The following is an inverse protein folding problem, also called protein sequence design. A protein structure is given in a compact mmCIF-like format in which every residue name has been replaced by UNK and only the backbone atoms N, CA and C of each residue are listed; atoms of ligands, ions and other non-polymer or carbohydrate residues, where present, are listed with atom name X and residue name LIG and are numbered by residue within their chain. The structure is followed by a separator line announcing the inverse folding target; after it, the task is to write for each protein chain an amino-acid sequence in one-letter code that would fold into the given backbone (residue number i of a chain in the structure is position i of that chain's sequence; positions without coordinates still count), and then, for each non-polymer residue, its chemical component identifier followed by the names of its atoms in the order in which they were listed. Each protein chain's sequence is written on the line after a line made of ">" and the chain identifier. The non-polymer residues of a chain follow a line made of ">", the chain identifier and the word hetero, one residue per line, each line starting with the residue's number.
data_IF_624701813367
#
_entry.id   IF_624701813367
#
_cell.length_a   1.000
_cell.length_b   1.000
_cell.length_c   1.000
_cell.angle_alpha   90.00
_cell.angle_beta   90.00
_cell.angle_gamma   90.00
#
_symmetry.space_group_name_H-M   'P 1'
#
loop_
_entity.id
_entity.type
_entity.pdbx_description
1 polymer ?
#
# COMPACT_ATOMS: atom_id res chain seq x y z
N UNK A 1 38.21 -29.84 23.76
CA UNK A 1 37.95 -28.55 23.71
C UNK A 1 39.32 -27.83 23.60
N UNK A 2 39.29 -27.12 22.30
CA UNK A 2 40.56 -26.82 21.85
C UNK A 2 40.40 -24.99 22.12
N UNK A 3 41.24 -24.58 23.28
CA UNK A 3 41.43 -23.27 23.80
C UNK A 3 41.61 -22.07 22.58
N UNK A 4 42.39 -22.10 21.31
CA UNK A 4 42.44 -21.57 20.72
C UNK A 4 42.36 -22.06 19.15
N UNK A 5 41.64 -20.92 18.24
CA UNK A 5 40.77 -21.12 17.28
C UNK A 5 41.82 -21.86 15.90
N UNK A 6 42.51 -22.59 16.25
CA UNK A 6 43.29 -23.52 15.63
C UNK A 6 43.01 -24.76 15.17
N UNK A 7 42.59 -25.74 14.65
CA UNK A 7 42.83 -27.03 14.25
C UNK A 7 44.21 -27.56 14.34
N UNK A 8 44.71 -28.48 15.41
CA UNK A 8 46.10 -28.77 15.06
C UNK A 8 46.26 -29.88 13.95
N UNK A 9 47.34 -30.14 13.47
CA UNK A 9 47.45 -30.42 11.60
C UNK A 9 47.46 -32.09 11.82
N UNK A 10 46.55 -32.67 11.15
CA UNK A 10 46.44 -34.23 11.01
C UNK A 10 47.62 -34.86 11.12
N UNK A 11 48.89 -34.34 10.98
CA UNK A 11 49.92 -35.20 11.47
C UNK A 11 50.25 -35.08 12.98
N UNK A 12 50.01 -33.99 13.78
CA UNK A 12 50.08 -33.83 14.88
C UNK A 12 48.88 -34.58 15.83
N UNK A 13 47.66 -34.70 15.44
CA UNK A 13 46.65 -36.08 15.69
C UNK A 13 46.91 -37.64 15.90
N UNK A 14 48.22 -37.89 14.77
CA UNK A 14 48.46 -38.67 14.66
C UNK A 14 49.87 -39.40 15.17
N UNK A 15 50.75 -38.13 15.71
CA UNK A 15 52.21 -38.28 15.83
C UNK A 15 51.73 -38.24 18.16
N UNK A 16 50.42 -37.73 18.23
CA UNK A 16 50.11 -37.86 19.75
C UNK A 16 49.59 -38.93 19.93
N UNK A 17 49.34 -40.19 19.40
CA UNK A 17 48.44 -41.34 19.94
C UNK A 17 48.37 -41.84 20.89
N UNK A 18 48.62 -41.18 21.88
CA UNK A 18 48.41 -42.45 23.73
C UNK A 18 47.92 -41.79 24.07
N UNK A 19 46.36 -41.54 24.20
CA UNK A 19 45.54 -41.70 24.87
C UNK A 19 44.04 -41.58 24.73
N UNK A 20 43.89 -42.24 23.83
CA UNK A 20 42.54 -42.73 23.09
C UNK A 20 41.73 -43.71 24.18
N UNK A 21 41.46 -43.41 25.30
CA UNK A 21 40.82 -44.10 26.10
C UNK A 21 39.22 -43.85 25.92
N UNK A 22 38.22 -44.97 26.18
CA UNK A 22 36.73 -44.26 26.20
C UNK A 22 36.32 -43.80 27.08
N UNK A 23 37.26 -43.90 27.91
CA UNK A 23 36.79 -42.50 29.27
C UNK A 23 37.32 -41.08 28.75
N UNK A 24 38.19 -40.50 27.99
CA UNK A 24 38.44 -39.47 27.47
C UNK A 24 37.87 -39.27 26.15
N UNK A 25 37.33 -39.72 25.58
CA UNK A 25 36.15 -39.18 24.60
C UNK A 25 34.99 -39.19 25.27
N UNK A 26 34.28 -40.01 26.03
CA UNK A 26 33.19 -39.50 26.65
C UNK A 26 33.03 -38.13 27.48
N UNK A 27 34.24 -37.83 28.13
CA UNK A 27 34.26 -36.91 29.31
C UNK A 27 34.68 -35.66 28.29
N UNK A 28 35.33 -35.49 26.89
CA UNK A 28 35.61 -34.71 26.04
C UNK A 28 33.80 -34.58 25.43
N UNK A 29 33.07 -35.55 24.96
CA UNK A 29 31.98 -35.14 24.56
C UNK A 29 30.95 -34.63 25.41
N UNK A 30 31.59 -34.80 26.72
CA UNK A 30 30.59 -34.35 27.57
C UNK A 30 30.81 -32.95 28.22
N UNK A 31 32.06 -32.46 27.89
CA UNK A 31 32.63 -31.04 28.07
C UNK A 31 31.98 -30.27 27.08
N UNK A 32 31.92 -30.58 25.69
CA UNK A 32 31.40 -30.10 24.71
C UNK A 32 30.29 -29.59 24.31
N UNK A 33 29.20 -30.98 24.85
CA UNK A 33 27.80 -30.50 24.92
C UNK A 33 27.51 -29.46 26.05
N UNK A 34 28.34 -29.74 27.43
CA UNK A 34 28.15 -28.42 28.12
C UNK A 34 28.66 -26.57 27.97
N UNK A 35 29.91 -26.65 27.02
CA UNK A 35 30.15 -25.83 26.56
C UNK A 35 28.90 -24.97 25.22
N UNK A 36 28.56 -26.00 24.57
CA UNK A 36 27.64 -25.25 23.82
C UNK A 36 26.20 -25.17 23.94
N UNK A 37 26.36 -25.98 25.00
CA UNK A 37 24.37 -25.49 26.18
C UNK A 37 24.98 -24.09 26.75
N UNK A 38 26.25 -23.77 27.40
CA UNK A 38 26.70 -22.55 28.01
C UNK A 38 26.34 -21.41 26.90
N UNK A 39 27.25 -21.70 25.54
CA UNK A 39 26.97 -20.67 24.34
C UNK A 39 26.13 -20.47 24.17
N UNK A 40 25.50 -21.25 23.83
CA UNK A 40 23.95 -21.30 22.83
C UNK A 40 23.02 -20.57 24.56
N UNK A 41 23.19 -21.27 25.36
CA UNK A 41 22.11 -20.61 26.16
C UNK A 41 21.94 -19.51 26.67
N UNK A 42 22.74 -18.47 26.26
CA UNK A 42 22.88 -17.37 26.13
C UNK A 42 21.51 -16.77 25.21
N UNK A 43 21.67 -17.64 23.65
CA UNK A 43 20.55 -17.66 22.47
C UNK A 43 18.77 -17.98 23.30
N UNK A 44 19.30 -19.04 23.82
CA UNK A 44 17.98 -19.92 24.21
C UNK A 44 17.52 -18.79 25.77
N UNK A 45 17.68 -18.15 26.42
CA UNK A 45 17.88 -17.20 27.56
C UNK A 45 16.91 -16.16 26.72
N UNK A 46 17.46 -15.66 25.71
CA UNK A 46 17.22 -14.43 25.20
C UNK A 46 15.67 -14.27 24.46
N UNK A 47 15.65 -15.89 23.49
CA UNK A 47 14.26 -16.16 23.16
C UNK A 47 12.84 -16.47 24.49
N UNK A 48 13.36 -16.96 25.29
CA UNK A 48 12.80 -17.22 26.53
C UNK A 48 12.57 -15.88 27.09
N UNK A 49 12.96 -15.21 27.78
CA UNK A 49 12.96 -13.76 27.69
C UNK A 49 11.86 -12.59 26.50
N UNK A 50 11.98 -12.97 25.48
CA UNK A 50 11.26 -11.79 24.15
C UNK A 50 10.03 -12.60 24.42
N UNK A 51 10.11 -14.30 24.59
CA UNK A 51 8.78 -14.94 24.73
C UNK A 51 8.06 -14.66 25.79
N UNK A 52 8.34 -14.53 26.88
CA UNK A 52 8.06 -14.01 28.02
C UNK A 52 7.44 -12.53 28.11
N UNK A 53 8.44 -12.15 27.29
CA UNK A 53 7.99 -10.44 26.91
C UNK A 53 6.61 -10.57 26.03
N UNK A 54 7.05 -11.09 24.95
CA UNK A 54 5.85 -11.00 24.08
C UNK A 54 4.27 -11.63 24.76
N UNK A 55 4.17 -12.51 25.55
CA UNK A 55 3.01 -13.24 26.14
C UNK A 55 2.67 -12.42 27.15
N UNK A 56 3.85 -11.25 27.97
CA UNK A 56 2.95 -10.33 28.79
C UNK A 56 2.76 -8.90 28.11
N UNK A 57 3.36 -8.80 27.12
CA UNK A 57 2.83 -7.84 26.30
C UNK A 57 1.36 -7.81 25.61
N UNK A 58 0.99 -9.58 24.89
CA UNK A 58 0.03 -10.02 24.83
C UNK A 58 -1.30 -10.42 26.08
N UNK A 59 -0.78 -10.41 27.45
CA UNK A 59 -1.46 -10.54 28.57
C UNK A 59 -2.08 -9.41 28.91
N UNK A 60 -1.09 -8.22 28.82
CA UNK A 60 -1.26 -6.44 28.94
C UNK A 60 -2.27 -6.19 27.90
N UNK A 61 -1.88 -6.30 26.39
CA UNK A 61 -3.14 -6.13 25.70
C UNK A 61 -4.31 -6.58 25.64
N UNK A 62 -4.31 -8.12 26.00
CA UNK A 62 -5.15 -8.42 26.55
C UNK A 62 -6.42 -8.29 27.71
N UNK A 63 -5.39 -7.94 28.58
CA UNK A 63 -6.10 -7.16 30.15
C UNK A 63 -6.41 -5.27 29.60
N UNK A 64 -5.89 -5.01 28.81
CA UNK A 64 -6.17 -3.48 27.96
C UNK A 64 -7.64 -3.72 26.95
N UNK A 65 -7.93 -5.21 26.51
CA UNK A 65 -8.68 -6.00 26.26
C UNK A 65 -10.44 -5.45 26.67
N UNK A 66 -10.48 -4.39 27.59
CA UNK A 66 -11.66 -3.54 27.80
C UNK A 66 -11.53 -2.54 26.76
N UNK A 67 -11.11 -2.79 25.48
CA UNK A 67 -12.00 -1.88 24.07
C UNK A 67 -11.55 -0.49 23.68
N UNK A 68 -10.81 0.32 24.78
CA UNK A 68 -10.98 1.87 24.31
C UNK A 68 -9.72 2.16 23.56
N UNK A 69 -8.45 1.84 24.32
CA UNK A 69 -7.11 2.23 23.75
C UNK A 69 -6.34 1.97 22.55
N UNK A 70 -6.43 0.80 22.19
CA UNK A 70 -6.05 0.59 21.39
C UNK A 70 -7.13 0.58 20.21
N UNK A 71 -8.23 0.50 20.15
CA UNK A 71 -9.46 1.16 18.89
C UNK A 71 -8.49 2.63 19.14
N UNK A 72 -9.08 3.16 19.76
CA UNK A 72 -7.94 4.98 19.69
C UNK A 72 -7.01 5.25 18.89
N UNK A 73 -5.89 4.59 19.38
CA UNK A 73 -4.57 4.24 18.20
C UNK A 73 -5.05 3.80 16.97
N UNK A 74 -5.36 2.85 16.71
CA UNK A 74 -6.20 2.28 15.42
C UNK A 74 -7.08 3.56 14.56
N UNK A 75 -8.39 4.27 14.97
CA UNK A 75 -8.64 4.75 14.71
C UNK A 75 -8.28 5.83 13.87
N UNK A 76 -7.23 6.68 15.14
CA UNK A 76 -6.24 7.84 14.86
C UNK A 76 -5.55 7.61 13.14
N UNK A 77 -4.87 6.48 13.54
CA UNK A 77 -4.24 5.78 12.16
C UNK A 77 -4.87 5.30 10.84
N UNK A 78 -6.00 4.74 11.14
CA UNK A 78 -6.99 4.85 10.70
C UNK A 78 -7.34 6.24 9.84
N UNK A 79 -7.62 7.26 10.51
CA UNK A 79 -8.08 8.94 10.03
C UNK A 79 -6.98 9.29 9.27
N UNK A 80 -6.02 9.48 9.62
CA UNK A 80 -4.42 9.98 8.92
C UNK A 80 -4.74 8.97 7.72
N UNK A 81 -4.59 8.24 7.20
CA UNK A 81 -5.12 7.30 5.99
C UNK A 81 -5.55 7.49 5.42
N UNK A 82 -7.01 8.13 6.04
CA UNK A 82 -7.99 8.70 5.31
C UNK A 82 -7.96 9.75 4.78
N UNK A 83 -7.52 10.66 5.98
CA UNK A 83 -7.20 12.36 5.14
C UNK A 83 -6.06 11.91 3.77
N UNK A 84 -5.22 11.34 3.55
CA UNK A 84 -4.57 11.18 2.80
C UNK A 84 -4.99 10.43 1.63
N UNK A 85 -5.89 9.42 1.56
CA UNK A 85 -6.50 9.01 0.59
C UNK A 85 -7.54 10.46 0.01
N UNK A 86 -8.29 10.67 0.83
CA UNK A 86 -9.19 12.07 0.44
C UNK A 86 -7.95 13.10 -0.15
N UNK A 87 -6.85 13.56 0.21
CA UNK A 87 -6.24 14.39 -0.74
C UNK A 87 -5.85 13.88 -1.52
N UNK A 88 -5.27 12.61 -1.75
CA UNK A 88 -5.12 11.95 -2.97
C UNK A 88 -5.54 12.03 -4.45
N UNK A 89 -7.01 11.49 -3.72
CA UNK A 89 -8.29 11.77 -4.68
C UNK A 89 -8.71 12.91 -5.09
N UNK A 90 -8.15 13.89 -4.20
CA UNK A 90 -8.49 15.20 -4.23
C UNK A 90 -7.96 15.88 -5.84
N UNK A 91 -6.26 15.53 -5.57
CA UNK A 91 -5.28 15.92 -6.24
C UNK A 91 -5.73 15.31 -8.03
N UNK A 92 -5.79 13.85 -8.05
CA UNK A 92 -6.52 12.92 -8.79
C UNK A 92 -7.30 13.76 -9.92
N UNK A 93 -8.13 14.19 -9.47
CA UNK A 93 -9.49 14.34 -10.08
C UNK A 93 -9.18 15.95 -10.38
N UNK A 94 -8.19 16.74 -9.56
CA UNK A 94 -7.58 18.21 -10.17
C UNK A 94 -6.51 17.67 -11.48
N UNK A 95 -5.69 16.32 -11.33
CA UNK A 95 -4.83 16.35 -12.83
C UNK A 95 -5.84 16.02 -13.54
N UNK A 96 -7.76 15.59 -13.63
CA UNK A 96 -8.23 14.95 -14.83
C UNK A 96 -9.14 16.15 -15.48
N UNK A 97 -9.33 17.26 -14.13
CA UNK A 97 -9.74 18.40 -14.72
C UNK A 97 -9.03 19.42 -15.59
N UNK A 98 -7.67 19.44 -15.43
CA UNK A 98 -6.40 19.81 -15.94
C UNK A 98 -6.73 19.06 -17.73
N UNK A 99 -6.77 17.91 -17.59
CA UNK A 99 -6.30 17.05 -18.84
C UNK A 99 -7.45 17.26 -19.60
N UNK A 100 -9.33 17.66 -19.25
CA UNK A 100 -10.17 17.84 -19.97
C UNK A 100 -10.21 19.07 -20.51
N UNK A 101 -9.46 19.97 -19.68
CA UNK A 101 -9.28 21.46 -19.97
C UNK A 101 -8.28 21.71 -20.90
N UNK A 102 -7.15 20.69 -20.97
CA UNK A 102 -6.18 21.52 -22.33
C UNK A 102 -6.96 20.39 -23.04
N UNK A 103 -7.57 19.45 -23.31
CA UNK A 103 -8.22 19.07 -24.41
C UNK A 103 -9.34 19.70 -25.18
N UNK A 104 -10.19 20.19 -24.42
CA UNK A 104 -10.84 21.13 -25.09
C UNK A 104 -10.14 22.60 -25.52
N UNK A 105 -9.06 23.18 -24.85
CA UNK A 105 -8.45 24.25 -25.87
C UNK A 105 -7.74 23.77 -26.61
N UNK A 106 -7.38 22.51 -26.76
CA UNK A 106 -6.06 21.71 -28.29
C UNK A 106 -7.54 21.57 -29.24
N UNK A 107 -8.81 20.85 -29.01
CA UNK A 107 -9.72 21.25 -29.94
C UNK A 107 -10.09 22.25 -30.40
N UNK A 108 -10.42 23.63 -29.44
CA UNK A 108 -10.81 24.51 -30.26
C UNK A 108 -9.78 25.49 -30.99
N UNK A 109 -8.43 25.15 -30.58
CA UNK A 109 -7.11 25.50 -31.79
C UNK A 109 -7.12 25.07 -33.26
N UNK A 110 -7.92 23.60 -33.41
CA UNK A 110 -7.65 22.93 -34.14
C UNK A 110 -8.91 22.95 -34.66
N UNK A 111 -10.11 22.99 -34.44
CA UNK A 111 -11.08 23.67 -35.10
C UNK A 111 -11.19 24.20 -36.46
N UNK A 112 -10.70 25.57 -36.30
CA UNK A 112 -10.53 26.97 -37.59
C UNK A 112 -9.53 25.85 -38.72
N UNK A 113 -8.45 25.18 -38.37
CA UNK A 113 -7.97 24.81 -39.51
C UNK A 113 -8.50 23.65 -40.18
N UNK A 114 -9.40 22.23 -39.45
CA UNK A 114 -10.31 21.54 -40.00
C UNK A 114 -11.70 22.44 -40.92
N UNK A 115 -12.13 23.23 -40.48
CA UNK A 115 -13.06 24.58 -40.89
C UNK A 115 -12.74 25.02 -42.12
N UNK A 116 -11.38 25.65 -42.12
CA UNK A 116 -10.70 25.97 -43.05
C UNK A 116 -10.15 25.13 -44.62
N UNK A 117 -9.74 23.84 -43.90
CA UNK A 117 -9.66 22.63 -45.10
C UNK A 117 -11.29 22.58 -45.74
N UNK A 118 -12.21 22.25 -44.57
CA UNK A 118 -13.70 21.83 -45.41
C UNK A 118 -14.05 22.75 -46.35
N UNK A 119 -13.95 24.44 -45.89
CA UNK A 119 -14.22 25.63 -46.67
C UNK A 119 -13.49 25.54 -47.87
N UNK A 120 -12.06 25.24 -48.12
CA UNK A 120 -11.30 24.93 -49.60
C UNK A 120 -12.07 23.89 -49.93
N UNK A 121 -12.15 22.91 -49.88
CA UNK A 121 -13.06 21.93 -50.87
C UNK A 121 -14.09 22.21 -51.06
N UNK A 122 -15.02 23.73 -50.86
CA UNK A 122 -15.99 24.22 -51.45
C UNK A 122 -16.94 24.02 -50.35
N UNK A 123 -16.94 23.21 -49.70
CA UNK A 123 -17.95 23.02 -48.44
C UNK A 123 -18.37 24.06 -47.49
N UNK A 124 -18.58 25.26 -48.34
CA UNK A 124 -19.02 26.31 -47.88
C UNK A 124 -20.64 26.18 -46.29
N UNK A 125 -21.62 25.75 -46.99
CA UNK A 125 -22.84 25.12 -45.95
C UNK A 125 -22.65 24.11 -44.24
N UNK A 126 -21.88 23.31 -44.96
CA UNK A 126 -20.84 22.49 -44.51
C UNK A 126 -20.25 23.19 -42.50
N UNK A 127 -19.93 24.15 -43.25
CA UNK A 127 -18.21 24.63 -42.46
C UNK A 127 -19.15 25.47 -41.49
N UNK A 128 -20.38 26.45 -41.81
CA UNK A 128 -21.72 27.63 -41.38
C UNK A 128 -22.31 26.12 -40.03
N UNK A 129 -22.87 25.69 -40.27
CA UNK A 129 -23.27 24.24 -39.32
C UNK A 129 -22.74 23.64 -38.65
N UNK A 130 -21.23 23.27 -38.81
CA UNK A 130 -20.39 22.81 -38.48
C UNK A 130 -19.55 23.17 -37.03
N UNK A 131 -19.19 24.95 -37.57
CA UNK A 131 -18.67 25.80 -36.57
C UNK A 131 -19.41 25.54 -35.08
N UNK A 132 -20.28 26.14 -34.97
CA UNK A 132 -21.57 26.30 -33.81
C UNK A 132 -21.49 25.14 -32.97
N UNK A 133 -21.51 23.54 -33.81
CA UNK A 133 -22.16 22.72 -33.43
C UNK A 133 -21.00 22.03 -32.57
N UNK A 134 -19.66 22.13 -33.00
CA UNK A 134 -18.31 21.45 -32.42
C UNK A 134 -18.46 22.01 -31.52
N UNK A 135 -18.07 23.16 -31.40
CA UNK A 135 -18.11 24.41 -30.41
C UNK A 135 -18.97 23.86 -29.07
N UNK A 136 -19.99 23.54 -29.32
CA UNK A 136 -21.29 22.98 -28.71
C UNK A 136 -20.82 21.85 -27.64
N UNK A 137 -20.66 21.04 -29.19
CA UNK A 137 -20.40 19.50 -27.99
C UNK A 137 -19.39 19.51 -27.71
N UNK A 138 -18.31 20.19 -27.75
CA UNK A 138 -16.79 20.28 -27.32
C UNK A 138 -17.38 21.02 -25.60
N UNK A 139 -18.04 21.80 -25.55
CA UNK A 139 -18.56 22.62 -24.48
C UNK A 139 -19.49 21.89 -23.52
N UNK A 140 -20.61 20.88 -23.95
CA UNK A 140 -21.61 19.90 -23.39
C UNK A 140 -20.52 19.20 -22.84
N UNK A 141 -20.26 18.08 -23.36
CA UNK A 141 -19.38 17.04 -22.98
C UNK A 141 -18.26 17.38 -21.68
N UNK A 142 -17.60 18.87 -21.98
CA UNK A 142 -16.87 19.45 -21.17
C UNK A 142 -17.59 19.25 -19.74
N UNK A 143 -18.67 20.31 -19.76
CA UNK A 143 -19.77 20.87 -18.96
C UNK A 143 -20.49 19.41 -17.64
N UNK A 144 -20.52 18.34 -18.88
CA UNK A 144 -21.23 17.42 -18.43
C UNK A 144 -20.31 16.51 -17.15
N UNK A 145 -18.89 16.23 -17.91
CA UNK A 145 -17.92 15.91 -17.11
C UNK A 145 -17.49 16.83 -15.55
N UNK A 146 -17.65 17.44 -15.56
CA UNK A 146 -17.38 18.92 -14.77
C UNK A 146 -18.32 18.97 -13.45
N UNK A 147 -19.70 18.74 -14.07
CA UNK A 147 -20.92 19.12 -12.74
C UNK A 147 -21.85 17.50 -12.93
N UNK A 148 -21.60 17.04 -13.79
CA UNK A 148 -22.15 15.71 -13.30
C UNK A 148 -21.26 14.14 -12.66
N UNK A 149 -20.02 13.92 -13.91
CA UNK A 149 -19.02 12.66 -13.73
C UNK A 149 -18.63 13.22 -12.87
N UNK A 150 -17.53 13.96 -12.40
CA UNK A 150 -16.52 14.31 -10.93
C UNK A 150 -17.08 14.86 -9.90
N UNK A 151 -18.41 15.20 -9.62
CA UNK A 151 -19.53 15.18 -8.04
C UNK A 151 -19.81 13.63 -7.96
N UNK A 152 -19.99 13.15 -8.57
CA UNK A 152 -20.90 11.38 -8.64
C UNK A 152 -19.68 10.84 -8.26
N UNK A 153 -18.09 10.89 -8.72
CA UNK A 153 -17.57 9.88 -8.43
C UNK A 153 -17.05 10.72 -6.92
N UNK A 154 -16.91 11.62 -7.02
CA UNK A 154 -15.96 13.01 -5.84
C UNK A 154 -17.51 11.71 -4.04
N UNK A 155 -18.07 12.06 -4.38
CA UNK A 155 -19.82 11.42 -3.68
C UNK A 155 -19.46 9.69 -3.39
N UNK A 156 -19.15 9.03 -4.39
CA UNK A 156 -18.83 7.57 -4.54
C UNK A 156 -18.19 7.58 -3.64
N UNK A 157 -16.39 8.14 -3.93
CA UNK A 157 -15.47 8.02 -2.90
C UNK A 157 -15.65 8.28 -1.51
N UNK A 158 -16.38 9.23 -0.93
CA UNK A 158 -16.47 9.92 0.29
C UNK A 158 -17.54 8.42 0.97
N UNK A 159 -18.73 8.12 0.06
CA UNK A 159 -19.49 7.43 0.87
C UNK A 159 -18.80 5.89 1.11
N UNK A 160 -17.78 5.65 0.35
CA UNK A 160 -16.74 4.26 0.53
C UNK A 160 -16.18 4.47 1.68
N UNK A 161 -15.77 5.78 1.77
CA UNK A 161 -14.70 6.00 2.89
C UNK A 161 -15.55 5.33 4.13
N UNK A 162 -16.75 6.53 4.21
CA UNK A 162 -17.77 6.24 5.12
C UNK A 162 -18.17 5.01 5.17
N UNK A 163 -18.60 4.47 4.88
CA UNK A 163 -18.99 3.14 4.51
C UNK A 163 -17.62 1.92 5.42
N UNK A 164 -16.57 1.80 5.19
CA UNK A 164 -15.57 1.65 5.81
C UNK A 164 -15.37 2.39 7.29
N UNK A 165 -15.56 3.21 7.89
CA UNK A 165 -15.72 3.32 9.17
C UNK A 165 -16.79 3.44 9.97
N UNK A 166 -17.86 2.74 9.31
CA UNK A 166 -19.23 1.92 9.72
C UNK A 166 -19.46 0.95 10.09
N UNK A 167 -19.34 0.36 11.33
CA UNK A 167 -19.85 -1.09 11.50
C UNK A 167 -21.20 -1.51 10.86
N UNK A 168 -21.98 -0.69 11.81
CA UNK A 168 -23.52 -1.45 11.11
C UNK A 168 -24.04 -0.59 10.57
N UNK A 169 -24.25 0.64 9.56
CA UNK A 169 -24.77 1.46 8.47
C UNK A 169 -24.04 1.32 7.22
N UNK A 170 -23.62 0.34 6.26
CA UNK A 170 -22.52 0.33 5.07
C UNK A 170 -23.18 0.81 4.40
N UNK A 171 -23.27 2.37 3.47
CA UNK A 171 -23.86 2.72 1.91
C UNK A 171 -22.64 2.58 0.84
N UNK A 172 -22.21 1.40 1.17
CA UNK A 172 -21.27 0.76 -0.19
C UNK A 172 -22.26 0.53 -1.36
N UNK A 173 -23.56 0.41 -0.94
CA UNK A 173 -24.50 0.09 -2.26
C UNK A 173 -24.77 1.82 -2.97
N UNK A 174 -24.96 2.48 -2.27
CA UNK A 174 -25.17 3.80 -3.24
C UNK A 174 -23.82 4.53 -3.95
N UNK A 175 -22.82 4.14 -2.77
CA UNK A 175 -21.60 4.60 -3.24
C UNK A 175 -21.21 3.75 -4.40
N UNK A 176 -20.74 2.42 -4.93
CA UNK A 176 -21.24 2.03 -6.16
C UNK A 176 -22.49 2.18 -6.90
N UNK A 177 -23.79 3.10 -6.76
CA UNK A 177 -24.20 3.44 -7.35
C UNK A 177 -23.89 4.68 -8.25
N UNK A 178 -23.31 5.45 -7.08
CA UNK A 178 -22.94 6.48 -7.84
C UNK A 178 -22.13 6.53 -8.79
N UNK A 179 -20.57 5.97 -8.63
CA UNK A 179 -20.03 5.28 -9.30
C UNK A 179 -20.78 4.75 -11.06
N UNK A 180 -21.43 3.94 -10.94
CA UNK A 180 -22.08 2.93 -11.69
C UNK A 180 -22.85 4.18 -12.64
N UNK A 181 -23.67 4.90 -12.55
CA UNK A 181 -23.53 5.88 -12.99
C UNK A 181 -22.83 7.39 -13.78
N UNK A 182 -22.11 7.45 -13.44
CA UNK A 182 -20.65 7.93 -13.42
C UNK A 182 -19.73 8.06 -14.51
N UNK A 183 -19.59 6.54 -15.10
CA UNK A 183 -19.11 5.86 -15.47
C UNK A 183 -19.08 5.25 -16.65
N UNK A 184 -20.80 4.28 -16.50
CA UNK A 184 -21.87 3.54 -17.50
C UNK A 184 -22.73 4.46 -18.38
#
# INVERSE_FOLDING_TARGET
>A
YFPDSRAPSFMELLLGAKDFGLGSVFSGLFKYLFHELLYNGKLLVSIVILTVFSMLLETLQSSFEKNNVSKIAYAISFLVLMIMAVNSFSVAIGYAKSAITDMIHFMIAVVPLLLTLLASMGNVVTVTVLHPLILFMIHAVGTAIYFIVFPLLFFSAVLHIVSSLSDKYKVTQLANLLRNVSVG
#
